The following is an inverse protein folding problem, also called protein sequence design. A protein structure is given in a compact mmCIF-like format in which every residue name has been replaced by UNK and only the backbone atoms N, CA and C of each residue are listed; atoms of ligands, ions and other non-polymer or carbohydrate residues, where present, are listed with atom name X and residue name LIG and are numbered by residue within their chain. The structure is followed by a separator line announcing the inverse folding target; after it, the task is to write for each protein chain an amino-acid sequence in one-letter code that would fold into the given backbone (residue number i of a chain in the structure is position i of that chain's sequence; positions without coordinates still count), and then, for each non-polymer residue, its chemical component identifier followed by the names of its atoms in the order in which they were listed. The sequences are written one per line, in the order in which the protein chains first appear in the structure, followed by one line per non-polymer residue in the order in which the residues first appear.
data_IF_344128528578
#
_entry.id   IF_344128528578
#
_cell.length_a   1.000
_cell.length_b   1.000
_cell.length_c   1.000
_cell.angle_alpha   90.00
_cell.angle_beta   90.00
_cell.angle_gamma   90.00
#
_symmetry.space_group_name_H-M   'P 1'
#
loop_
_entity.id
_entity.type
_entity.pdbx_description
1 polymer ?
#
# COMPACT_ATOMS: atom_id res chain seq x y z
N UNK A 1 -13.76 23.99 23.60
CA UNK A 1 -14.04 22.63 24.16
C UNK A 1 -15.31 21.65 23.67
N UNK A 2 -14.64 21.24 22.56
CA UNK A 2 -15.35 20.44 21.21
C UNK A 2 -14.68 19.61 20.84
N UNK A 3 -13.76 18.51 20.89
CA UNK A 3 -13.48 17.14 19.90
C UNK A 3 -12.24 16.72 20.72
N UNK A 4 -12.98 16.15 21.99
CA UNK A 4 -11.99 14.93 22.75
C UNK A 4 -13.03 13.33 23.11
N UNK A 5 -13.87 13.46 22.18
CA UNK A 5 -15.35 12.22 22.65
C UNK A 5 -15.24 11.35 21.32
N UNK A 6 -14.43 11.25 20.28
CA UNK A 6 -14.80 10.44 19.26
C UNK A 6 -13.56 9.06 19.21
N UNK A 7 -12.09 9.05 19.88
CA UNK A 7 -11.59 8.15 19.95
C UNK A 7 -11.55 7.36 20.64
N UNK A 8 -12.77 7.76 21.81
CA UNK A 8 -12.65 6.43 23.13
C UNK A 8 -13.44 5.20 22.96
N UNK A 9 -14.19 5.06 21.84
CA UNK A 9 -15.40 4.54 21.67
C UNK A 9 -14.78 2.84 20.74
N UNK A 10 -13.91 3.34 19.93
CA UNK A 10 -13.19 1.95 19.48
C UNK A 10 -12.65 1.34 20.47
N UNK A 11 -11.95 1.08 21.45
CA UNK A 11 -11.34 0.94 22.12
C UNK A 11 -11.90 -0.45 23.02
N UNK A 12 -13.22 -0.68 23.02
CA UNK A 12 -13.92 -1.28 23.56
C UNK A 12 -14.61 -2.90 23.21
N UNK A 13 -14.27 -2.79 21.37
CA UNK A 13 -14.69 -4.02 20.93
C UNK A 13 -13.64 -5.22 20.74
N UNK A 14 -12.39 -4.74 20.82
CA UNK A 14 -11.56 -5.65 20.40
C UNK A 14 -10.71 -6.35 21.59
N UNK A 15 -11.56 -6.95 22.78
CA UNK A 15 -11.22 -7.23 24.00
C UNK A 15 -12.14 -8.69 24.43
N UNK A 16 -12.36 -9.56 23.52
CA UNK A 16 -13.58 -10.27 23.57
C UNK A 16 -13.70 -11.49 22.44
N UNK A 17 -12.40 -11.83 21.82
CA UNK A 17 -12.19 -12.66 21.10
C UNK A 17 -10.74 -12.95 20.83
N UNK A 18 -10.59 -14.13 21.92
CA UNK A 18 -8.97 -14.81 22.26
C UNK A 18 -8.96 -15.79 21.01
N UNK A 19 -8.47 -15.78 20.08
CA UNK A 19 -7.91 -16.18 18.63
C UNK A 19 -7.55 -15.88 17.39
N UNK A 20 -7.65 -14.67 17.16
CA UNK A 20 -6.95 -13.95 16.57
C UNK A 20 -5.48 -13.08 16.31
N UNK A 21 -4.17 -14.16 16.56
CA UNK A 21 -3.36 -13.31 16.15
C UNK A 21 -3.23 -12.02 15.32
N UNK A 22 -3.45 -10.96 15.49
CA UNK A 22 -3.24 -9.50 14.88
C UNK A 22 -1.85 -9.65 13.99
N UNK A 23 -1.89 -9.77 12.98
CA UNK A 23 -0.11 -9.89 12.72
C UNK A 23 0.47 -8.80 12.58
N UNK A 24 -0.31 -7.24 12.41
CA UNK A 24 0.45 -5.76 12.27
C UNK A 24 0.42 -5.47 14.01
N UNK A 25 1.14 -4.42 14.06
CA UNK A 25 1.42 -3.80 15.60
C UNK A 25 0.28 -2.68 15.41
N UNK A 26 -0.42 -2.94 16.57
CA UNK A 26 -1.66 -1.72 16.87
C UNK A 26 -1.36 -0.45 16.97
N UNK A 27 0.04 -0.46 17.39
CA UNK A 27 0.38 1.16 17.85
C UNK A 27 0.62 1.63 16.45
N UNK A 28 0.96 1.12 15.42
CA UNK A 28 1.70 1.69 14.33
C UNK A 28 0.32 1.42 13.28
N UNK A 29 -0.71 1.03 13.21
CA UNK A 29 -1.84 1.45 12.77
C UNK A 29 -2.26 2.81 13.43
N UNK A 30 -2.40 2.74 14.96
CA UNK A 30 -3.12 4.14 15.49
C UNK A 30 -2.03 4.92 15.06
N UNK A 31 -0.95 5.29 15.36
CA UNK A 31 -0.38 6.55 14.80
C UNK A 31 0.21 6.52 13.32
N UNK A 32 -0.05 5.72 12.67
CA UNK A 32 -0.46 5.76 10.83
C UNK A 32 -2.04 6.77 10.63
N UNK A 33 -2.89 6.25 11.07
CA UNK A 33 -4.51 6.84 10.88
C UNK A 33 -4.20 8.27 11.21
N UNK A 34 -3.31 8.63 12.12
CA UNK A 34 -3.39 10.17 12.80
C UNK A 34 -2.71 10.56 11.97
N UNK A 35 -1.06 10.47 11.26
CA UNK A 35 -0.12 11.22 11.41
C UNK A 35 -0.01 10.93 9.86
N UNK A 36 -0.63 9.86 8.94
CA UNK A 36 0.26 9.38 7.83
C UNK A 36 1.49 8.93 7.80
N UNK A 37 2.04 8.66 8.47
CA UNK A 37 3.68 8.65 8.44
C UNK A 37 4.50 6.91 9.18
N UNK A 38 4.65 6.66 8.48
CA UNK A 38 4.90 4.83 9.00
C UNK A 38 5.99 4.52 8.49
N UNK A 39 7.31 4.81 8.93
CA UNK A 39 8.21 4.77 8.08
C UNK A 39 8.94 2.82 9.17
N UNK A 40 9.11 2.18 8.50
CA UNK A 40 9.36 0.64 8.81
C UNK A 40 8.47 0.34 9.52
N UNK A 41 7.14 0.18 10.03
CA UNK A 41 6.05 -0.24 10.40
C UNK A 41 5.52 -1.53 10.32
N UNK A 42 4.73 -2.19 11.25
CA UNK A 42 4.41 -3.71 10.57
C UNK A 42 2.94 -3.14 10.65
N UNK A 43 2.28 -2.71 9.39
CA UNK A 43 0.45 -3.17 8.85
C UNK A 43 0.39 -3.94 8.24
N UNK A 44 1.36 -5.13 8.53
CA UNK A 44 0.80 -5.95 7.96
C UNK A 44 -0.80 -7.06 7.86
N UNK A 45 -1.60 -7.38 7.34
CA UNK A 45 -2.89 -8.17 7.50
C UNK A 45 -3.63 -6.37 7.87
N UNK A 46 -2.88 -5.21 7.96
CA UNK A 46 -4.23 -4.09 8.28
C UNK A 46 -5.45 -3.92 7.50
N UNK A 47 -6.88 -3.80 8.21
CA UNK A 47 -7.60 -3.43 7.01
C UNK A 47 -7.79 -1.84 6.69
N UNK A 48 -7.33 -1.48 5.83
CA UNK A 48 -7.17 -0.05 4.82
C UNK A 48 -7.75 0.37 4.01
N UNK A 49 -8.93 -0.73 3.92
CA UNK A 49 -9.97 -0.48 2.65
C UNK A 49 -10.61 0.98 2.59
N UNK A 50 -10.70 1.89 1.72
CA UNK A 50 -11.42 2.42 1.30
C UNK A 50 -10.50 3.91 2.36
N UNK A 51 -9.21 4.00 2.83
CA UNK A 51 -8.64 4.83 3.66
C UNK A 51 -8.07 5.95 2.54
N UNK A 52 -8.52 6.88 2.98
CA UNK A 52 -7.70 8.24 2.13
C UNK A 52 -6.14 7.88 3.15
N UNK A 53 -4.81 7.42 2.22
CA UNK A 53 -3.57 7.60 2.24
C UNK A 53 -3.15 8.39 1.78
N UNK A 54 -4.02 9.39 0.86
CA UNK A 54 -2.98 10.29 0.33
C UNK A 54 -1.70 11.29 0.66
N UNK A 55 -0.83 10.98 0.05
CA UNK A 55 0.72 11.62 0.22
C UNK A 55 1.38 10.80 1.59
N UNK A 56 0.31 9.89 2.03
CA UNK A 56 1.12 9.18 3.29
C UNK A 56 2.70 8.35 2.69
N UNK A 57 3.09 8.73 3.86
CA UNK A 57 4.56 8.09 3.71
C UNK A 57 4.40 6.57 4.52
N UNK A 58 4.91 5.73 3.85
CA UNK A 58 5.07 4.32 3.95
C UNK A 58 6.16 3.47 3.72
N UNK A 59 7.60 4.05 3.46
CA UNK A 59 8.62 3.67 3.03
C UNK A 59 9.55 2.35 4.12
N UNK A 60 10.00 1.25 2.99
CA UNK A 60 9.98 0.42 4.11
C UNK A 60 9.02 -0.36 5.40
N UNK A 61 7.67 -0.06 4.79
CA UNK A 61 6.54 -0.47 6.09
C UNK A 61 6.26 -1.82 5.41
N UNK A 62 6.06 -2.64 6.40
CA UNK A 62 5.32 -3.99 6.47
C UNK A 62 3.98 -3.98 5.75
N UNK A 63 3.63 -4.32 4.51
CA UNK A 63 2.05 -4.37 4.17
C UNK A 63 1.58 -5.60 3.18
N UNK A 64 2.48 -6.53 4.37
CA UNK A 64 2.20 -7.64 3.34
C UNK A 64 0.82 -8.28 3.93
N UNK A 65 -0.23 -8.89 3.04
CA UNK A 65 -1.76 -9.38 3.03
C UNK A 65 -2.71 -7.98 3.60
N UNK A 66 -2.14 -7.10 3.55
CA UNK A 66 -2.84 -5.58 4.53
C UNK A 66 -4.03 -5.47 2.77
N UNK A 67 -5.27 -4.69 3.64
CA UNK A 67 -6.26 -4.61 2.47
C UNK A 67 -6.50 -3.41 2.11
N UNK A 68 -5.99 -2.77 1.09
CA UNK A 68 -5.90 -1.81 0.29
C UNK A 68 -7.11 -1.54 -0.53
N UNK A 69 -7.81 -1.87 -0.86
CA UNK A 69 -8.90 -2.24 -2.18
C UNK A 69 -9.90 -0.92 -1.36
N UNK A 70 -9.62 -0.01 -3.20
CA UNK A 70 -10.32 1.04 -2.88
C UNK A 70 -9.63 2.43 -2.34
N UNK A 71 -8.37 1.98 -1.68
CA UNK A 71 -7.88 2.91 -0.94
C UNK A 71 -7.02 4.33 -2.53
N UNK A 72 -7.18 5.76 -1.37
CA UNK A 72 -6.14 6.65 -2.37
C UNK A 72 -5.28 6.64 -1.91
N UNK A 73 -4.31 6.06 -2.62
CA UNK A 73 -2.68 6.61 -2.40
C UNK A 73 -2.14 7.38 -3.02
N UNK A 74 -2.73 8.21 -3.70
CA UNK A 74 -2.41 9.18 -4.86
C UNK A 74 -1.11 9.78 -4.33
N UNK A 75 0.04 10.06 -4.88
CA UNK A 75 1.18 10.84 -4.30
C UNK A 75 1.99 10.34 -3.09
N UNK A 76 1.57 8.98 -2.67
CA UNK A 76 1.92 8.40 -1.02
C UNK A 76 3.33 7.21 -1.71
N UNK A 77 4.49 7.87 -0.88
CA UNK A 77 5.69 7.32 -0.57
C UNK A 77 5.79 5.58 0.09
N UNK A 78 5.56 4.86 -0.86
CA UNK A 78 5.55 3.46 -0.81
C UNK A 78 6.88 2.66 -0.81
N UNK A 79 8.46 3.83 -0.73
CA UNK A 79 9.65 3.24 -1.08
C UNK A 79 10.14 2.08 -0.38
N UNK A 80 10.09 0.74 -1.16
CA UNK A 80 10.81 -0.59 -0.52
C UNK A 80 10.22 -1.10 0.62
N UNK A 81 8.77 -0.60 0.44
CA UNK A 81 7.56 -1.54 1.37
C UNK A 81 7.35 -3.36 0.96
N UNK A 82 7.22 -4.09 1.92
CA UNK A 82 6.39 -5.12 1.25
C UNK A 82 4.78 -5.20 1.21
N UNK A 83 4.69 -5.32 -0.32
CA UNK A 83 3.22 -5.44 -0.41
C UNK A 83 2.69 -6.62 -0.77
N UNK A 84 3.24 -7.64 -0.44
CA UNK A 84 3.69 -9.53 -0.77
C UNK A 84 1.99 -9.36 -0.62
N UNK A 85 1.11 -10.37 -1.30
CA UNK A 85 -0.34 -10.39 -1.03
C UNK A 85 -1.30 -9.66 -0.65
N UNK A 86 -0.81 -8.44 -0.62
CA UNK A 86 -1.75 -7.44 -0.07
C UNK A 86 -3.09 -6.83 -1.50
N UNK A 87 -3.89 -6.60 -1.18
CA UNK A 87 -4.92 -6.34 -2.03
C UNK A 87 -5.36 -4.68 -2.38
N UNK A 88 -4.76 -4.54 -3.35
CA UNK A 88 -5.08 -2.98 -3.85
C UNK A 88 -6.03 -2.66 -5.33
N UNK A 89 -7.09 -3.87 -5.05
CA UNK A 89 -7.79 -3.59 -6.48
C UNK A 89 -8.47 -2.07 -6.42
N UNK A 90 -8.62 -1.59 -7.65
CA UNK A 90 -9.13 -0.26 -7.76
C UNK A 90 -8.69 0.73 -6.66
N UNK A 91 -7.43 0.50 -5.99
CA UNK A 91 -6.54 1.62 -5.79
C UNK A 91 -6.36 2.35 -6.70
N UNK A 92 -5.98 3.84 -6.21
CA UNK A 92 -5.52 4.89 -6.75
C UNK A 92 -3.61 5.52 -6.68
N UNK A 93 -3.31 5.08 -7.37
CA UNK A 93 -1.62 4.98 -6.85
C UNK A 93 -0.85 6.17 -7.90
N UNK A 94 -1.98 7.22 -8.46
CA UNK A 94 -1.09 8.12 -9.25
C UNK A 94 -0.26 9.00 -8.58
N UNK A 95 0.53 9.37 -9.46
CA UNK A 95 2.10 9.92 -8.67
C UNK A 95 2.83 9.35 -7.59
N UNK A 96 2.28 8.08 -7.12
CA UNK A 96 2.60 7.23 -5.85
C UNK A 96 4.00 6.63 -6.23
N UNK A 97 4.76 6.53 -5.25
CA UNK A 97 6.36 6.24 -5.51
C UNK A 97 6.11 4.73 -4.85
N UNK A 98 6.24 3.52 -5.68
CA UNK A 98 6.60 2.29 -5.07
C UNK A 98 8.60 1.74 -5.53
N UNK A 99 9.09 2.54 -5.25
CA UNK A 99 10.43 2.32 -5.95
C UNK A 99 11.09 0.99 -5.10
N UNK A 100 11.42 -0.04 -5.66
CA UNK A 100 12.41 -1.21 -5.13
C UNK A 100 10.98 -1.98 -3.72
N UNK A 101 9.67 -1.61 -4.24
CA UNK A 101 8.83 -2.50 -3.68
C UNK A 101 8.69 -4.04 -4.30
N UNK A 102 8.50 -5.01 -3.27
CA UNK A 102 8.04 -6.65 -2.99
C UNK A 102 6.90 -6.73 -3.03
N UNK A 103 5.72 -6.74 -4.27
CA UNK A 103 4.40 -6.86 -4.48
C UNK A 103 3.92 -8.07 -5.35
N UNK A 104 5.22 -9.35 -4.36
CA UNK A 104 4.65 -10.35 -5.22
C UNK A 104 3.70 -11.21 -4.29
N UNK A 105 2.38 -11.37 -5.44
CA UNK A 105 1.11 -12.28 -5.30
C UNK A 105 0.32 -11.30 -4.67
N UNK A 106 0.27 -9.28 -5.02
CA UNK A 106 -0.70 -8.69 -4.70
C UNK A 106 -1.33 -8.87 -5.99
N UNK A 107 -2.65 -7.85 -5.44
CA UNK A 107 -3.96 -8.02 -6.31
C UNK A 107 -4.17 -6.32 -6.79
N UNK A 108 -3.81 -6.32 -7.97
CA UNK A 108 -3.74 -4.62 -8.88
C UNK A 108 -4.93 -4.48 -9.63
N UNK A 109 -5.91 -5.43 -9.52
CA UNK A 109 -7.10 -5.26 -10.24
C UNK A 109 -7.67 -3.83 -10.39
N UNK A 110 -7.98 -3.19 -11.54
CA UNK A 110 -8.48 -1.70 -11.68
C UNK A 110 -7.55 -0.78 -11.01
N UNK A 111 -6.34 -1.23 -10.57
CA UNK A 111 -5.41 0.17 -10.23
C UNK A 111 -4.96 1.16 -11.12
N UNK A 112 -4.93 2.35 -10.73
CA UNK A 112 -4.77 3.46 -11.31
C UNK A 112 -3.08 3.80 -11.09
N UNK A 113 -2.08 3.17 -12.19
CA UNK A 113 -0.63 3.60 -12.35
C UNK A 113 -0.44 5.11 -12.90
N UNK A 114 -0.93 5.91 -13.10
CA UNK A 114 -0.84 7.09 -13.98
C UNK A 114 0.19 8.16 -13.02
N UNK A 115 1.34 8.28 -13.71
CA UNK A 115 2.70 8.52 -13.50
C UNK A 115 3.04 7.90 -11.75
N UNK A 116 2.62 7.34 -11.57
CA UNK A 116 3.65 6.13 -10.77
C UNK A 116 5.22 5.95 -10.94
N UNK A 117 5.98 5.78 -10.24
CA UNK A 117 7.26 5.32 -10.23
C UNK A 117 7.40 4.25 -9.43
N UNK A 118 7.55 2.92 -10.59
CA UNK A 118 7.74 1.50 -10.34
C UNK A 118 9.13 1.08 -10.36
N UNK A 119 9.96 2.11 -10.52
CA UNK A 119 11.67 1.56 -10.68
C UNK A 119 12.09 0.33 -9.35
N UNK A 120 12.70 -0.51 -10.15
CA UNK A 120 12.51 -1.16 -9.24
C UNK A 120 11.98 -2.22 -8.98
N UNK A 121 10.75 -2.02 -9.06
CA UNK A 121 9.52 -3.11 -8.31
C UNK A 121 9.32 -4.44 -8.70
N UNK A 122 8.77 -5.59 -7.78
CA UNK A 122 8.85 -6.59 -8.40
C UNK A 122 7.17 -6.67 -8.16
N UNK A 123 6.92 -6.94 -9.37
CA UNK A 123 5.08 -7.11 -9.42
C UNK A 123 5.16 -8.37 -10.19
N UNK A 124 6.07 -9.67 -10.16
CA UNK A 124 5.92 -10.20 -11.31
C UNK A 124 5.09 -11.28 -11.07
N UNK A 125 4.00 -11.37 -10.39
CA UNK A 125 2.41 -11.89 -10.66
C UNK A 125 1.70 -11.20 -11.17
N UNK A 126 2.29 -9.72 -11.50
CA UNK A 126 1.04 -8.90 -12.22
C UNK A 126 0.76 -9.28 -13.25
N UNK A 127 -0.62 -9.89 -14.15
CA UNK A 127 -0.73 -10.06 -15.43
C UNK A 127 -1.29 -8.75 -16.01
N UNK A 128 -0.78 -8.16 -16.22
CA UNK A 128 -1.60 -6.62 -17.25
C UNK A 128 -0.54 -6.69 -18.48
N UNK A 129 -1.35 -5.61 -19.41
CA UNK A 129 -0.96 -5.26 -20.11
C UNK A 129 -0.25 -4.01 -19.82
N UNK A 130 0.75 -3.78 -21.22
CA UNK A 130 1.75 -2.43 -20.90
C UNK A 130 1.14 -1.15 -21.05
N UNK A 131 0.12 -1.30 -21.69
CA UNK A 131 -0.70 -0.07 -21.61
C UNK A 131 -1.30 0.35 -20.30
N UNK A 132 -1.82 -0.55 -19.41
CA UNK A 132 -2.36 -0.16 -18.10
C UNK A 132 -1.27 0.75 -17.22
N UNK A 133 0.07 0.53 -17.86
CA UNK A 133 1.05 1.16 -17.02
C UNK A 133 1.62 2.52 -17.70
N UNK A 134 0.69 2.53 -18.75
CA UNK A 134 0.91 3.85 -19.21
C UNK A 134 0.93 5.01 -18.72
N UNK A 135 1.96 5.78 -18.64
CA UNK A 135 2.75 7.00 -17.82
C UNK A 135 3.25 6.72 -16.38
N UNK A 136 3.26 5.38 -16.07
CA UNK A 136 4.05 5.09 -14.84
C UNK A 136 5.62 5.12 -15.78
N UNK A 137 6.53 5.26 -14.70
CA UNK A 137 7.89 5.00 -14.44
C UNK A 137 8.23 3.77 -14.91
N UNK A 138 9.18 2.96 -15.80
CA UNK A 138 9.20 1.52 -15.07
C UNK A 138 11.27 1.27 -16.11
N UNK A 139 11.80 1.16 -14.46
CA UNK A 139 12.84 1.34 -15.09
C UNK A 139 13.69 -0.19 -14.26
N UNK A 140 13.99 -1.29 -14.32
CA UNK A 140 14.11 -2.73 -13.94
C UNK A 140 13.09 -2.81 -12.92
N UNK A 141 11.89 -3.09 -13.39
CA UNK A 141 10.51 -3.19 -13.20
C UNK A 141 10.27 -4.77 -13.63
N UNK A 142 10.29 -5.70 -12.78
CA UNK A 142 9.71 -7.27 -12.86
C UNK A 142 8.40 -7.33 -13.13
N UNK A 143 7.67 -7.76 -14.03
CA UNK A 143 6.12 -7.77 -14.32
C UNK A 143 6.58 -9.63 -14.91
N UNK A 144 4.54 -9.75 -15.01
CA UNK A 144 5.00 -11.53 -15.33
C UNK A 144 5.53 -11.68 -16.65
N UNK A 145 5.34 -10.57 -17.89
CA UNK A 145 6.17 -10.63 -19.18
C UNK A 145 7.67 -10.68 -19.13
N UNK A 146 8.28 -10.38 -18.08
CA UNK A 146 9.38 -10.24 -17.67
C UNK A 146 9.64 -8.65 -17.21
N UNK A 147 11.12 -8.24 -17.31
CA UNK A 147 11.50 -7.00 -16.77
C UNK A 147 11.52 -5.69 -17.90
N UNK A 148 11.03 -4.48 -17.57
CA UNK A 148 10.40 -3.96 -18.22
C UNK A 148 11.50 -2.20 -17.91
N UNK A 149 11.45 -1.67 -18.95
CA UNK A 149 12.33 -0.05 -18.98
C UNK A 149 12.02 0.62 -19.92
N UNK A 150 10.67 1.09 -19.68
CA UNK A 150 9.93 2.42 -20.01
C UNK A 150 10.24 3.80 -19.11
N UNK A 151 10.45 4.59 -19.83
CA UNK A 151 10.68 6.27 -19.46
C UNK A 151 11.60 5.93 -18.53
N UNK A 152 12.56 5.53 -18.96
CA UNK A 152 14.26 5.61 -17.35
C UNK A 152 14.55 6.99 -17.64
N UNK A 153 14.46 7.99 -17.14
CA UNK A 153 15.62 9.06 -17.24
C UNK A 153 15.87 9.90 -15.78
#
# INVERSE_FOLDING_TARGET
MKAIFTAFFLFLICNHIAGSVWAFDSQDLENFELLKICENCDLSEANLKYGDLKNAVLKNSNLEGANLHAADLSGADLTGANLKNANLSEADLNGAVLRGVDATGADFDNVNFLRADLREANLSTLDVSLERLEGATLCNTIIKSGTQNKNCR
#
